data_IF_517870689160
#
_entry.id   IF_517870689160
#
_cell.length_a   1.000
_cell.length_b   1.000
_cell.length_c   1.000
_cell.angle_alpha   90.00
_cell.angle_beta   90.00
_cell.angle_gamma   90.00
#
_symmetry.space_group_name_H-M   'P 1'
#
loop_
_entity.id
_entity.type
_entity.pdbx_description
1 polymer ?
#
# COMPACT_ATOMS: atom_id res chain seq x y z
N UNK A 1 17.12 -10.15 -2.39
CA UNK A 1 17.16 -8.86 -3.36
C UNK A 1 17.15 -7.88 -2.10
N UNK A 2 17.62 -6.78 -2.01
CA UNK A 2 17.56 -5.30 -1.33
C UNK A 2 17.67 -4.03 -1.53
N UNK A 3 16.54 -3.31 -1.18
CA UNK A 3 16.18 -2.41 -1.83
C UNK A 3 17.04 -1.37 -0.80
N UNK A 4 17.22 0.04 -1.52
CA UNK A 4 17.96 1.01 -0.69
C UNK A 4 16.60 1.94 0.34
N UNK A 5 15.51 2.31 -0.78
CA UNK A 5 14.83 3.14 -0.76
C UNK A 5 12.98 2.57 -0.60
N UNK A 6 12.56 2.28 -0.16
CA UNK A 6 10.53 1.22 -0.18
C UNK A 6 9.75 2.22 0.65
N UNK A 7 8.91 2.47 -0.46
CA UNK A 7 7.94 2.91 -0.31
C UNK A 7 6.69 1.95 0.06
N UNK A 8 6.05 1.95 1.35
CA UNK A 8 4.34 1.38 2.06
C UNK A 8 3.60 1.96 1.59
N UNK A 9 2.77 1.73 0.95
CA UNK A 9 1.30 1.81 0.91
C UNK A 9 0.45 1.56 0.97
N UNK A 10 -0.72 1.66 2.05
CA UNK A 10 -1.39 0.49 2.79
C UNK A 10 -3.31 1.16 2.72
N UNK A 11 -3.78 0.01 1.87
CA UNK A 11 -5.47 0.78 1.90
C UNK A 11 -5.79 0.31 2.99
N UNK A 12 -6.37 1.06 4.25
CA UNK A 12 -6.46 0.47 5.13
C UNK A 12 -8.08 0.08 5.30
N UNK A 13 -8.61 0.77 4.73
CA UNK A 13 -10.62 0.04 4.32
C UNK A 13 -10.47 -1.06 4.20
N UNK A 14 -9.70 -1.59 2.90
CA UNK A 14 -9.58 -3.19 2.66
C UNK A 14 -8.73 -4.10 2.73
N UNK A 15 -7.70 -3.86 4.00
CA UNK A 15 -6.93 -4.56 4.17
C UNK A 15 -7.30 -5.23 6.14
N UNK A 16 -6.80 -6.42 6.37
CA UNK A 16 -7.10 -6.79 7.55
C UNK A 16 -5.54 -6.59 8.26
N UNK A 17 -5.55 -5.90 8.97
CA UNK A 17 -4.06 -5.33 9.24
C UNK A 17 -3.41 -6.11 11.01
N UNK A 18 -4.60 -7.91 11.04
CA UNK A 18 -4.07 -8.34 12.23
C UNK A 18 -2.52 -8.70 12.04
N UNK A 19 -1.98 -8.75 11.03
CA UNK A 19 -0.28 -9.28 10.38
C UNK A 19 0.46 -8.20 9.97
N UNK A 20 0.30 -7.09 10.53
CA UNK A 20 0.85 -5.69 10.21
C UNK A 20 2.34 -5.56 10.89
N UNK A 21 2.63 -5.96 12.24
CA UNK A 21 3.81 -6.30 12.16
C UNK A 21 4.93 -7.04 11.55
N UNK A 22 4.18 -8.49 11.64
CA UNK A 22 4.70 -9.46 10.44
C UNK A 22 5.33 -8.68 8.80
N UNK A 23 4.34 -8.03 8.18
CA UNK A 23 4.53 -7.51 7.26
C UNK A 23 5.71 -6.80 6.94
N UNK A 24 5.96 -5.53 8.14
CA UNK A 24 6.70 -4.80 8.45
C UNK A 24 7.82 -5.32 8.51
N UNK A 25 8.07 -6.69 9.55
CA UNK A 25 9.14 -7.31 10.09
C UNK A 25 9.70 -7.84 8.41
N UNK A 26 9.06 -8.44 7.83
CA UNK A 26 9.43 -8.68 6.45
C UNK A 26 9.65 -7.68 5.28
N UNK A 27 9.41 -6.59 5.11
CA UNK A 27 9.89 -5.92 4.59
C UNK A 27 10.96 -5.54 4.73
N UNK A 28 11.03 -5.15 5.90
CA UNK A 28 12.45 -4.61 6.66
C UNK A 28 13.86 -5.25 6.30
N UNK A 29 13.60 -6.86 5.89
CA UNK A 29 14.42 -7.67 5.49
C UNK A 29 15.09 -7.56 4.25
N UNK A 30 13.84 -6.52 3.47
CA UNK A 30 14.19 -6.61 2.27
C UNK A 30 14.70 -4.99 2.19
N UNK A 31 14.76 -4.37 3.06
CA UNK A 31 15.60 -2.71 2.48
C UNK A 31 14.96 -1.83 3.90
N UNK A 32 15.28 -0.64 3.43
CA UNK A 32 15.20 0.40 4.10
C UNK A 32 13.77 1.18 3.58
N UNK A 33 13.09 1.17 5.03
CA UNK A 33 11.55 1.63 4.59
C UNK A 33 11.72 3.15 5.07
N UNK A 34 11.60 3.96 4.01
CA UNK A 34 11.88 4.88 3.95
C UNK A 34 10.32 6.18 3.82
N UNK A 35 9.06 5.36 3.60
CA UNK A 35 7.88 6.03 3.30
C UNK A 35 7.03 4.76 3.94
N UNK A 36 6.25 5.07 4.86
CA UNK A 36 4.92 4.38 5.49
C UNK A 36 3.70 5.38 5.44
N UNK A 37 2.89 5.28 4.43
CA UNK A 37 2.31 5.78 4.61
C UNK A 37 0.31 4.81 4.32
N UNK A 38 -0.55 4.92 5.29
CA UNK A 38 -2.09 4.51 5.09
C UNK A 38 -3.29 5.40 4.84
N UNK A 39 -4.12 5.03 4.09
CA UNK A 39 -5.02 5.58 3.22
C UNK A 39 -6.52 4.74 3.99
N UNK A 40 -6.79 5.76 4.35
CA UNK A 40 -8.57 5.54 4.99
C UNK A 40 -9.53 6.68 5.20
N UNK A 41 -10.94 5.66 5.61
CA UNK A 41 -11.93 6.77 6.20
C UNK A 41 -11.91 6.48 7.75
N UNK A 42 -11.13 7.10 8.63
CA UNK A 42 -10.71 6.88 9.63
C UNK A 42 -12.10 6.95 10.65
N UNK A 43 -13.56 6.72 9.88
CA UNK A 43 -14.70 6.92 11.05
C UNK A 43 -14.47 5.71 11.99
N UNK A 44 -15.63 5.89 13.07
CA UNK A 44 -15.31 5.02 14.14
C UNK A 44 -15.26 3.84 13.78
N UNK A 45 -15.47 3.37 13.10
CA UNK A 45 -14.90 1.58 13.12
C UNK A 45 -13.59 1.70 12.75
N UNK A 46 -12.53 2.29 11.97
CA UNK A 46 -11.53 2.37 11.91
C UNK A 46 -10.50 3.01 13.04
N UNK A 47 -11.42 3.49 14.25
CA UNK A 47 -10.20 4.15 15.41
C UNK A 47 -9.14 3.38 15.31
N UNK A 48 -9.28 1.66 15.72
CA UNK A 48 -8.63 1.35 16.44
C UNK A 48 -7.18 0.84 15.23
N UNK A 49 -8.07 0.91 14.11
CA UNK A 49 -6.48 0.58 13.13
C UNK A 49 -5.78 1.65 12.60
N UNK A 50 -6.68 2.33 12.71
CA UNK A 50 -5.57 3.91 13.05
C UNK A 50 -4.56 4.39 14.07
N UNK A 51 -5.14 3.94 14.89
CA UNK A 51 -3.98 3.93 16.10
C UNK A 51 -2.85 3.07 15.91
N UNK A 52 -3.35 1.70 15.46
CA UNK A 52 -2.12 0.70 15.30
C UNK A 52 -1.41 1.06 14.40
N UNK A 53 -1.55 1.81 13.33
CA UNK A 53 -1.29 2.28 12.12
C UNK A 53 0.29 3.21 12.76
N UNK A 54 -0.13 4.50 13.17
CA UNK A 54 0.49 5.43 13.85
C UNK A 54 1.34 4.70 14.85
N UNK A 55 1.16 3.68 15.76
CA UNK A 55 2.12 3.49 16.53
C UNK A 55 3.31 2.63 15.71
N UNK A 56 2.42 2.22 14.84
CA UNK A 56 4.37 0.90 13.78
C UNK A 56 4.83 2.61 12.92
N UNK A 57 4.62 3.55 13.27
CA UNK A 57 4.82 5.12 12.07
C UNK A 57 4.59 4.97 10.88
N UNK A 58 3.15 4.38 10.65
CA UNK A 58 3.02 5.18 9.81
C UNK A 58 2.07 6.55 9.72
N UNK A 59 2.08 7.82 9.07
CA UNK A 59 1.20 8.80 8.05
C UNK A 59 -0.28 8.17 7.92
N UNK A 60 -0.89 8.29 8.75
CA UNK A 60 -2.89 8.22 8.26
C UNK A 60 -3.02 9.19 7.35
N UNK A 61 -3.36 8.72 6.34
CA UNK A 61 -4.36 9.79 5.53
C UNK A 61 -5.34 9.92 5.67
N UNK A 62 -6.37 10.66 5.42
CA UNK A 62 -7.73 10.59 5.84
C UNK A 62 -8.36 10.84 4.64
N UNK A 63 -9.43 10.12 4.36
CA UNK A 63 -10.36 10.68 2.86
C UNK A 63 -11.81 10.41 2.76
N UNK A 64 -12.81 11.37 2.92
CA UNK A 64 -14.10 11.24 3.06
C UNK A 64 -14.55 10.41 1.81
N UNK A 65 -15.52 9.79 1.56
CA UNK A 65 -16.19 8.99 -0.06
C UNK A 65 -17.15 10.71 0.43
N UNK A 66 -16.85 11.06 -1.22
CA UNK A 66 -18.19 12.09 -1.00
C UNK A 66 -19.62 11.63 -1.46
N UNK A 67 -19.40 10.76 -2.10
CA UNK A 67 -20.71 9.68 -2.61
C UNK A 67 -20.47 8.28 -1.51
N UNK A 68 -21.65 7.89 -1.22
CA UNK A 68 -21.38 6.31 -0.31
C UNK A 68 -21.09 5.31 -1.40
N UNK A 69 -19.86 4.70 -1.14
CA UNK A 69 -19.55 3.14 -2.00
C UNK A 69 -18.69 3.76 -3.27
N UNK A 70 -18.52 4.84 -3.26
CA UNK A 70 -17.32 5.29 -3.85
C UNK A 70 -15.16 5.31 -3.46
N UNK A 71 -14.87 5.69 -4.09
CA UNK A 71 -13.18 4.86 -4.09
C UNK A 71 -12.36 6.19 -3.68
N UNK A 72 -12.84 7.36 -3.26
CA UNK A 72 -11.96 8.26 -3.10
C UNK A 72 -10.55 7.92 -2.12
N UNK A 73 -10.42 6.80 -1.39
CA UNK A 73 -8.83 6.47 -0.87
C UNK A 73 -8.15 6.07 -1.56
N UNK A 74 -8.84 4.97 -2.51
CA UNK A 74 -8.11 4.37 -3.32
C UNK A 74 -7.15 5.16 -4.55
N UNK A 75 -8.19 6.13 -5.11
CA UNK A 75 -7.55 7.23 -5.86
C UNK A 75 -6.02 7.74 -5.38
N UNK A 76 -6.62 8.33 -3.60
CA UNK A 76 -5.74 9.06 -3.10
C UNK A 76 -4.31 8.56 -3.38
N UNK A 77 -4.51 7.15 -2.86
CA UNK A 77 -3.53 6.31 -2.70
C UNK A 77 -2.53 6.31 -3.95
N UNK A 78 -3.16 6.14 -5.20
CA UNK A 78 -3.01 6.35 -6.62
C UNK A 78 -2.14 7.38 -6.84
N UNK A 79 -2.05 8.16 -6.71
CA UNK A 79 -2.16 9.81 -6.70
C UNK A 79 -0.73 10.15 -5.94
N UNK A 80 -0.89 9.54 -4.80
CA UNK A 80 0.29 9.65 -4.17
C UNK A 80 1.86 8.90 -4.07
N UNK A 81 1.18 7.61 -5.12
CA UNK A 81 2.21 6.94 -5.51
C UNK A 81 2.69 7.38 -6.53
N UNK A 82 2.14 7.94 -7.42
CA UNK A 82 2.64 8.56 -8.69
C UNK A 82 3.25 9.61 -8.52
N UNK A 83 2.72 10.50 -7.49
CA UNK A 83 3.35 11.79 -6.95
C UNK A 83 4.99 11.55 -6.79
N UNK A 84 5.26 10.09 -5.63
CA UNK A 84 6.32 10.10 -5.05
C UNK A 84 7.07 9.39 -5.93
N UNK A 85 6.47 8.50 -7.23
CA UNK A 85 7.68 7.83 -7.57
C UNK A 85 8.47 9.23 -9.01
N UNK A 86 7.97 10.79 -8.72
CA UNK A 86 8.05 11.50 -10.07
C UNK A 86 9.14 12.38 -8.96
N UNK A 87 8.88 12.15 -7.50
CA UNK A 87 9.52 13.23 -6.73
C UNK A 87 11.04 12.49 -5.72
N UNK A 88 11.18 11.55 -5.99
CA UNK A 88 12.35 11.28 -5.24
C UNK A 88 12.45 9.65 -5.93
N UNK A 89 13.93 9.26 -5.56
CA UNK A 89 14.53 7.95 -6.43
C UNK A 89 13.92 6.79 -4.73
N UNK A 90 12.76 5.86 -5.69
CA UNK A 90 12.77 5.00 -4.77
C UNK A 90 12.92 3.86 -5.47
N UNK A 91 13.46 2.90 -5.09
CA UNK A 91 13.63 1.69 -5.91
C UNK A 91 12.57 0.35 -5.64
N UNK A 92 11.44 0.39 -4.36
CA UNK A 92 10.71 -0.59 -4.61
C UNK A 92 9.27 0.34 -3.77
N UNK A 93 8.19 -0.24 -4.40
CA UNK A 93 7.24 0.37 -4.12
C UNK A 93 6.16 -1.26 -3.63
N UNK A 94 5.79 -0.93 -2.17
CA UNK A 94 4.81 -2.00 -1.54
C UNK A 94 3.54 -1.80 -1.22
N UNK A 95 2.94 -2.42 -2.26
CA UNK A 95 1.24 -1.87 -1.80
C UNK A 95 0.41 -2.72 -1.07
N UNK A 96 -0.41 -2.43 -0.20
CA UNK A 96 -0.66 -3.52 0.73
C UNK A 96 -2.39 -3.26 0.33
N UNK A 97 -3.18 -3.98 -0.25
CA UNK A 97 -4.54 -3.87 -0.78
C UNK A 97 -4.64 -5.36 -1.58
N UNK A 98 -5.85 -6.03 -1.63
CA UNK A 98 -6.58 -6.89 -2.40
C UNK A 98 -7.12 -6.59 -3.63
N UNK A 99 -7.34 -5.06 -3.65
CA UNK A 99 -8.06 -4.40 -4.59
C UNK A 99 -7.54 -4.69 -5.89
N UNK A 100 -8.32 -5.47 -6.95
CA UNK A 100 -8.02 -5.40 -8.26
C UNK A 100 -7.81 -3.83 -8.91
N UNK A 101 -8.43 -3.36 -8.67
CA UNK A 101 -8.27 -1.78 -9.32
C UNK A 101 -7.38 -1.26 -8.99
N UNK A 102 -6.03 -1.42 -8.32
CA UNK A 102 -4.79 -1.20 -8.34
C UNK A 102 -3.97 -1.63 -9.32
N UNK A 103 -4.51 -2.28 -10.29
CA UNK A 103 -3.90 -3.07 -11.29
C UNK A 103 -3.25 -2.00 -11.94
N UNK A 104 -3.48 -1.07 -12.49
CA UNK A 104 -3.09 -0.44 -13.54
C UNK A 104 -1.73 0.23 -12.64
N UNK A 105 -2.14 0.82 -11.46
CA UNK A 105 -1.17 1.23 -11.03
C UNK A 105 0.15 0.60 -10.47
N UNK A 106 -0.07 -0.89 -10.69
CA UNK A 106 0.79 -2.13 -9.79
C UNK A 106 1.85 -2.01 -11.43
N UNK A 107 1.25 -1.85 -12.44
CA UNK A 107 1.34 -2.00 -14.14
C UNK A 107 2.62 -0.82 -14.26
N UNK A 108 2.00 0.73 -13.69
CA UNK A 108 2.48 1.71 -14.42
C UNK A 108 3.98 1.87 -13.55
N UNK A 109 3.70 1.41 -11.78
CA UNK A 109 4.98 1.13 -11.47
C UNK A 109 6.25 0.57 -11.90
N UNK A 110 5.69 -0.20 -12.08
CA UNK A 110 6.54 -1.67 -12.87
C UNK A 110 7.58 -1.03 -14.00
N UNK A 111 6.23 -0.57 -14.95
CA UNK A 111 7.05 -0.05 -16.01
C UNK A 111 8.05 1.02 -16.06
N UNK A 112 7.27 1.80 -14.97
CA UNK A 112 8.29 3.12 -14.81
C UNK A 112 10.07 2.59 -14.17
N UNK A 113 10.53 1.43 -13.77
CA UNK A 113 11.99 0.63 -13.29
C UNK A 113 11.74 0.05 -11.67
N UNK A 114 10.69 0.75 -11.30
CA UNK A 114 10.45 0.43 -9.66
C UNK A 114 10.01 -1.00 -9.17
N UNK A 115 11.01 -1.70 -8.11
CA UNK A 115 10.38 -3.26 -8.37
C UNK A 115 9.25 -3.11 -6.85
N UNK A 116 7.55 -3.55 -7.74
CA UNK A 116 6.55 -3.77 -6.86
C UNK A 116 6.27 -4.73 -6.21
N UNK A 117 5.94 -4.78 -5.17
CA UNK A 117 5.47 -6.10 -4.04
C UNK A 117 4.12 -5.83 -3.61
N UNK A 118 2.89 -6.75 -3.80
CA UNK A 118 1.76 -6.44 -3.52
C UNK A 118 1.72 -7.52 -2.50
N UNK A 119 1.13 -7.09 -1.23
CA UNK A 119 0.36 -8.13 -0.19
C UNK A 119 -0.87 -7.55 -0.24
N UNK A 120 -1.86 -9.00 0.29
CA UNK A 120 -2.92 -9.03 -0.41
C UNK A 120 -3.46 -10.28 0.83
N UNK A 121 -4.65 -10.45 0.49
CA UNK A 121 -5.52 -12.01 0.48
C UNK A 121 -4.87 -12.93 -0.75
N UNK A 122 -5.14 -14.02 -0.60
CA UNK A 122 -4.89 -14.88 -1.13
C UNK A 122 -5.86 -15.05 -2.64
N UNK A 123 -6.93 -14.75 -2.34
CA UNK A 123 -8.08 -14.28 -3.31
C UNK A 123 -8.31 -13.39 -4.22
N UNK A 124 -6.95 -12.47 -4.20
CA UNK A 124 -6.28 -11.24 -4.63
C UNK A 124 -6.66 -11.87 -6.54
N UNK A 125 -6.91 -11.15 -7.65
CA UNK A 125 -7.01 -11.00 -8.54
C UNK A 125 -5.98 -11.56 -8.81
N UNK A 126 -6.19 -12.31 -9.69
CA UNK A 126 -4.53 -12.60 -11.27
C UNK A 126 -4.17 -11.64 -11.55
N UNK A 127 -4.93 -10.85 -12.17
CA UNK A 127 -4.20 -9.43 -13.04
C UNK A 127 -3.42 -8.87 -12.19
N UNK A 128 -4.13 -8.40 -10.36
CA UNK A 128 -3.20 -7.57 -9.08
C UNK A 128 -1.81 -8.25 -9.30
N UNK A 129 -2.01 -9.97 -9.05
CA UNK A 129 -0.81 -10.18 -8.56
C UNK A 129 -0.11 -10.48 -9.61
N UNK A 130 -0.41 -11.05 -10.94
CA UNK A 130 0.62 -10.58 -11.92
C UNK A 130 1.44 -9.15 -12.61
N UNK A 131 0.37 -7.71 -12.39
CA UNK A 131 0.76 -6.97 -12.24
C UNK A 131 2.25 -6.31 -11.17
N UNK A 132 2.38 -7.34 -10.47
CA UNK A 132 3.50 -6.76 -9.04
C UNK A 132 4.66 -7.91 -10.07
N UNK A 133 5.74 -7.08 -9.50
CA UNK A 133 7.05 -8.17 -9.08
C UNK A 133 7.06 -9.74 -8.49
N UNK A 134 6.14 -9.60 -7.19
CA UNK A 134 5.90 -10.34 -6.34
C UNK A 134 4.50 -9.52 -5.53
N UNK A 135 4.04 -10.74 -5.16
CA UNK A 135 2.52 -10.65 -4.48
C UNK A 135 2.36 -11.97 -3.65
N UNK A 136 2.58 -11.54 -1.99
CA UNK A 136 2.79 -11.96 -0.87
C UNK A 136 1.29 -12.03 -0.27
N UNK A 137 0.70 -13.22 0.25
CA UNK A 137 -0.77 -13.41 0.76
C UNK A 137 -0.38 -12.60 2.58
N UNK A 138 -1.27 -12.36 3.07
CA UNK A 138 -1.49 -11.88 4.52
C UNK A 138 -2.69 -12.26 5.47
#
# INVERSE_FOLDING_TARGET
>A
MKFHRIVVLIDADNTNLANLEKLIQYISTRGRIVVKRAYGNWSENLKDKKSALQQSGFKTEHYFNCVPGKNATDIALAIDAVDLLHKNSYDSFVIVSSDSDFTPLSIYLKESGVYVIGFGKSNASEAFRNGCDEFKDI
#
